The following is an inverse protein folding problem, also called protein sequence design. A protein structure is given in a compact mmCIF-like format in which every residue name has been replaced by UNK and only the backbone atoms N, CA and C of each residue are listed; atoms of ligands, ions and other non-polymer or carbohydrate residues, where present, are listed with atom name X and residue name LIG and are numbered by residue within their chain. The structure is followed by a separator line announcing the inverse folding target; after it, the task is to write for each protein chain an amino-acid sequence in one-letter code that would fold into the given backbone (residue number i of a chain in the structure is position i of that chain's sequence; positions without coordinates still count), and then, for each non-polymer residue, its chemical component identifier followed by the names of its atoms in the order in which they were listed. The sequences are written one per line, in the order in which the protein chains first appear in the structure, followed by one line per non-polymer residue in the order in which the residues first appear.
data_IF_496776300277
#
_entry.id   IF_496776300277
#
_cell.length_a   1.000
_cell.length_b   1.000
_cell.length_c   1.000
_cell.angle_alpha   90.00
_cell.angle_beta   90.00
_cell.angle_gamma   90.00
#
_symmetry.space_group_name_H-M   'P 1'
#
loop_
_entity.id
_entity.type
_entity.pdbx_description
1 polymer ?
#
# COMPACT_ATOMS: atom_id res chain seq x y z
N UNK A 1 5.24 -0.02 6.35
CA UNK A 1 6.96 0.60 6.82
C UNK A 1 7.54 -0.43 6.19
N UNK A 2 7.03 -1.65 5.92
CA UNK A 2 8.10 -2.92 4.99
C UNK A 2 8.07 -2.58 3.72
N UNK A 3 6.98 -2.38 3.09
CA UNK A 3 7.35 -2.28 1.59
C UNK A 3 7.63 -0.84 1.27
N UNK A 4 7.81 0.13 1.84
CA UNK A 4 8.94 1.40 1.55
C UNK A 4 10.27 0.84 1.62
N UNK A 5 10.28 0.17 3.37
CA UNK A 5 11.66 -0.07 2.91
C UNK A 5 12.46 -1.28 1.60
N UNK A 6 11.36 -1.82 1.40
CA UNK A 6 12.14 -3.05 -0.04
C UNK A 6 12.39 -2.25 -0.86
N UNK A 7 11.33 -1.33 -1.16
CA UNK A 7 11.47 -0.11 -2.34
C UNK A 7 13.08 0.86 -2.07
N UNK A 8 13.37 1.05 -0.91
CA UNK A 8 14.09 1.87 -0.98
C UNK A 8 15.46 1.33 -1.00
N UNK A 9 15.66 0.05 -0.73
CA UNK A 9 16.61 -1.07 -0.61
C UNK A 9 17.03 -1.33 -2.04
N UNK A 10 15.99 -1.18 -2.80
CA UNK A 10 16.07 -1.47 -4.30
C UNK A 10 16.60 -0.16 -5.16
N UNK A 11 16.96 1.34 -4.21
CA UNK A 11 17.20 2.25 -4.87
C UNK A 11 16.12 2.97 -5.40
N UNK A 12 14.48 2.80 -4.61
CA UNK A 12 13.85 3.63 -4.79
C UNK A 12 13.92 5.35 -3.42
N UNK A 13 14.34 6.09 -4.35
CA UNK A 13 14.44 6.92 -3.56
C UNK A 13 13.02 7.53 -2.59
N UNK A 14 13.49 7.51 -1.01
CA UNK A 14 12.70 7.69 0.07
C UNK A 14 11.86 9.03 -0.26
N UNK A 15 12.46 10.20 -0.55
CA UNK A 15 11.49 11.25 -1.18
C UNK A 15 10.47 11.26 -2.44
N UNK A 16 10.43 10.16 -3.01
CA UNK A 16 9.08 9.67 -3.43
C UNK A 16 8.22 8.47 -3.44
N UNK A 17 8.50 8.44 -1.78
CA UNK A 17 7.65 7.46 -1.35
C UNK A 17 7.02 8.22 -0.55
N UNK A 18 5.42 8.43 -0.68
CA UNK A 18 4.51 8.71 0.05
C UNK A 18 3.71 7.45 0.92
N UNK A 19 3.41 7.50 2.31
CA UNK A 19 2.58 5.88 2.43
C UNK A 19 1.74 6.74 3.68
N UNK A 20 0.48 6.39 2.69
CA UNK A 20 -1.36 6.88 3.34
C UNK A 20 -1.66 5.17 3.82
N UNK A 21 -2.28 5.59 4.95
CA UNK A 21 -2.68 3.96 5.68
C UNK A 21 -3.96 4.38 5.74
N UNK A 22 -4.62 4.19 4.99
CA UNK A 22 -6.52 3.61 4.55
C UNK A 22 -7.06 3.26 5.62
N UNK A 23 -6.57 1.92 6.09
CA UNK A 23 -7.29 1.20 7.47
C UNK A 23 -8.38 0.45 6.75
N UNK A 24 -9.27 0.40 7.99
CA UNK A 24 -10.56 -1.03 7.17
C UNK A 24 -11.60 0.42 6.16
N UNK A 25 -11.43 1.66 5.98
CA UNK A 25 -12.37 2.34 5.39
C UNK A 25 -12.82 2.20 3.98
N UNK A 26 -12.19 0.96 3.39
CA UNK A 26 -12.47 0.59 2.10
C UNK A 26 -12.40 -0.81 1.82
N UNK A 27 -13.12 -1.37 2.39
CA UNK A 27 -13.09 -3.26 2.57
C UNK A 27 -13.07 -3.64 1.10
N UNK A 28 -12.38 -4.63 0.38
CA UNK A 28 -12.71 -5.04 -1.29
C UNK A 28 -13.64 -6.41 -0.69
N UNK A 29 -13.46 -6.71 0.46
CA UNK A 29 -14.34 -8.07 0.91
C UNK A 29 -14.90 -7.99 2.49
N UNK A 30 -15.83 -8.77 2.60
CA UNK A 30 -16.45 -8.21 3.83
C UNK A 30 -15.28 -8.70 5.22
N UNK A 31 -15.42 -8.23 5.89
CA UNK A 31 -14.48 -8.12 7.31
C UNK A 31 -15.46 -9.78 8.27
N UNK A 32 -15.78 -9.65 8.23
CA UNK A 32 -16.94 -10.98 8.56
C UNK A 32 -16.23 -12.06 8.70
N UNK A 33 -15.89 -12.67 7.43
CA UNK A 33 -15.20 -13.73 7.00
C UNK A 33 -13.29 -13.75 7.23
N UNK A 34 -13.14 -14.94 7.56
CA UNK A 34 -11.37 -15.17 7.69
C UNK A 34 -11.07 -14.77 6.29
N UNK A 35 -11.32 -15.31 5.82
CA UNK A 35 -10.86 -15.04 3.99
C UNK A 35 -11.22 -13.70 3.51
N UNK A 36 -12.82 -13.10 3.88
CA UNK A 36 -12.58 -11.61 3.19
C UNK A 36 -11.51 -10.60 4.10
N UNK A 37 -11.09 -10.77 5.41
CA UNK A 37 -9.96 -10.33 5.91
C UNK A 37 -8.70 -10.47 5.31
N UNK A 38 -8.50 -11.77 4.98
CA UNK A 38 -7.29 -12.01 4.15
C UNK A 38 -7.27 -11.06 2.80
N UNK A 39 -7.99 -11.17 2.58
CA UNK A 39 -8.71 -10.25 1.34
C UNK A 39 -7.97 -9.00 1.66
N UNK A 40 -8.33 -8.04 2.85
CA UNK A 40 -8.16 -6.82 2.98
C UNK A 40 -6.65 -6.24 3.32
N UNK A 41 -5.79 -7.10 3.89
CA UNK A 41 -4.92 -6.83 4.03
C UNK A 41 -3.76 -7.23 2.49
N UNK A 42 -3.74 -5.75 2.18
CA UNK A 42 -3.04 -5.56 0.53
C UNK A 42 -2.38 -4.18 0.84
N UNK A 43 -1.40 -4.24 0.00
CA UNK A 43 -0.39 -2.66 -0.43
C UNK A 43 -1.08 -2.51 -1.68
N UNK A 44 -1.25 -1.20 -2.07
CA UNK A 44 -1.63 -0.68 -3.26
C UNK A 44 -0.01 0.54 -3.45
N UNK A 45 0.06 0.11 -4.51
CA UNK A 45 0.84 1.27 -5.17
C UNK A 45 0.72 2.15 -6.56
N UNK A 46 0.59 3.11 -6.25
CA UNK A 46 0.06 4.31 -7.30
C UNK A 46 1.38 4.54 -7.61
N UNK A 47 1.64 4.76 -9.39
CA UNK A 47 2.69 5.08 -9.45
C UNK A 47 2.16 6.27 -10.93
N UNK A 48 2.72 7.50 -9.83
CA UNK A 48 2.61 8.88 -11.14
C UNK A 48 3.90 9.14 -11.71
N UNK A 49 3.62 9.45 -12.98
CA UNK A 49 4.55 10.38 -13.59
C UNK A 49 4.10 12.58 -13.05
N UNK A 50 5.60 12.58 -12.54
CA UNK A 50 4.96 14.41 -12.48
C UNK A 50 5.03 14.78 -13.68
N UNK A 51 3.71 15.55 -13.60
CA UNK A 51 4.10 16.44 -14.85
C UNK A 51 4.95 17.24 -15.32
N UNK A 52 5.50 17.18 -16.11
CA UNK A 52 6.59 18.11 -16.97
C UNK A 52 6.84 19.58 -16.39
#
# INVERSE_FOLDING_TARGET
TSTRNYLTARGVSASRIEIEGRGSYQPIASNNTEEGRARNRRVEIFVGERPR
#
